data_IF_070940063886
#
_entry.id   IF_070940063886
#
_cell.length_a   1.000
_cell.length_b   1.000
_cell.length_c   1.000
_cell.angle_alpha   90.00
_cell.angle_beta   90.00
_cell.angle_gamma   90.00
#
_symmetry.space_group_name_H-M   'P 1'
#
loop_
_entity.id
_entity.type
_entity.pdbx_description
1 polymer ?
#
# COMPACT_ATOMS: atom_id res chain seq x y z
N UNK A 1 -33.56 -22.52 -31.85
CA UNK A 1 -32.01 -22.47 -32.10
C UNK A 1 -31.49 -21.75 -30.69
N UNK A 2 -30.91 -22.36 -29.51
CA UNK A 2 -30.46 -22.03 -28.53
C UNK A 2 -29.16 -21.31 -28.59
N UNK A 3 -28.66 -19.92 -28.54
CA UNK A 3 -27.30 -19.37 -28.70
C UNK A 3 -26.76 -19.68 -27.58
N UNK A 4 -26.01 -20.73 -27.50
CA UNK A 4 -24.86 -21.36 -26.61
C UNK A 4 -24.14 -19.62 -25.87
N UNK A 5 -24.68 -19.46 -24.82
CA UNK A 5 -23.64 -18.08 -24.34
C UNK A 5 -22.66 -18.30 -24.03
N UNK A 6 -21.59 -17.95 -25.21
CA UNK A 6 -20.37 -18.59 -24.58
C UNK A 6 -19.40 -17.86 -23.21
N UNK A 7 -18.98 -18.44 -22.19
CA UNK A 7 -18.55 -18.33 -21.05
C UNK A 7 -17.59 -17.48 -21.02
N UNK A 8 -17.21 -16.47 -21.40
CA UNK A 8 -16.40 -15.68 -21.52
C UNK A 8 -15.66 -15.37 -20.15
N UNK A 9 -14.32 -16.60 -20.31
CA UNK A 9 -13.38 -16.66 -18.98
C UNK A 9 -13.39 -15.11 -18.58
N UNK A 10 -13.15 -14.95 -17.22
CA UNK A 10 -12.49 -13.61 -16.97
C UNK A 10 -10.96 -13.75 -16.75
N UNK A 11 -10.80 -13.25 -17.91
CA UNK A 11 -8.66 -13.26 -17.34
C UNK A 11 -8.82 -11.79 -17.26
N UNK A 12 -8.22 -10.93 -16.64
CA UNK A 12 -7.74 -10.20 -16.20
C UNK A 12 -7.08 -9.88 -16.91
N UNK A 13 -6.32 -8.76 -18.06
CA UNK A 13 -5.54 -8.62 -18.76
C UNK A 13 -4.15 -8.69 -17.85
N UNK A 14 -3.67 -9.90 -18.30
CA UNK A 14 -1.95 -9.63 -17.67
C UNK A 14 -0.94 -8.38 -18.15
N UNK A 15 -1.26 -8.07 -19.30
CA UNK A 15 -0.96 -7.12 -19.82
C UNK A 15 -0.66 -5.42 -19.46
N UNK A 16 -1.88 -5.64 -19.27
CA UNK A 16 -2.36 -4.30 -18.91
C UNK A 16 -2.36 -4.03 -17.22
N UNK A 17 -2.30 -4.71 -16.44
CA UNK A 17 -1.72 -5.02 -15.25
C UNK A 17 -0.10 -4.61 -15.24
N UNK A 18 0.45 -5.76 -15.72
CA UNK A 18 1.91 -4.93 -16.13
C UNK A 18 2.32 -3.67 -16.81
N UNK A 19 1.86 -3.04 -17.67
CA UNK A 19 1.95 -1.43 -17.54
C UNK A 19 1.50 -0.96 -16.92
N UNK A 20 0.29 -0.81 -16.09
CA UNK A 20 -0.08 0.20 -14.99
C UNK A 20 1.16 -0.35 -13.77
N UNK A 21 1.58 -1.36 -13.46
CA UNK A 21 2.62 -1.32 -11.70
C UNK A 21 3.75 -0.86 -12.90
N UNK A 22 4.60 -0.96 -13.86
CA UNK A 22 5.53 -0.28 -14.77
C UNK A 22 5.47 1.08 -14.86
N UNK A 23 4.44 1.88 -15.07
CA UNK A 23 4.23 3.25 -14.52
C UNK A 23 4.34 3.58 -13.21
N UNK A 24 3.81 3.05 -12.15
CA UNK A 24 4.11 3.53 -10.78
C UNK A 24 5.05 2.76 -10.23
N UNK A 25 6.09 2.35 -10.70
CA UNK A 25 7.43 1.45 -10.23
C UNK A 25 7.90 2.87 -9.72
N UNK A 26 8.55 3.63 -10.74
CA UNK A 26 9.29 5.02 -9.93
C UNK A 26 9.22 5.28 -8.33
N UNK A 27 7.40 5.93 -8.19
CA UNK A 27 6.94 5.84 -7.29
C UNK A 27 7.19 4.68 -6.08
N UNK A 28 6.68 3.39 -6.25
CA UNK A 28 7.01 2.73 -5.37
C UNK A 28 8.11 2.72 -4.80
N UNK A 29 9.32 2.14 -5.61
CA UNK A 29 10.64 2.66 -5.01
C UNK A 29 10.82 3.89 -4.22
N UNK A 30 10.64 4.88 -4.50
CA UNK A 30 10.72 6.05 -3.93
C UNK A 30 9.96 5.53 -2.62
N UNK A 31 8.61 5.54 -2.59
CA UNK A 31 7.89 4.95 -1.32
C UNK A 31 8.78 3.88 -0.09
N UNK A 32 9.29 3.00 -0.93
CA UNK A 32 9.61 2.20 -0.40
C UNK A 32 10.95 2.84 0.77
N UNK A 33 11.88 3.78 -0.26
CA UNK A 33 12.72 4.41 0.59
C UNK A 33 12.20 4.80 1.48
N UNK A 34 11.75 5.79 0.91
CA UNK A 34 11.16 6.73 2.48
C UNK A 34 10.41 6.18 3.67
N UNK A 35 9.78 4.89 3.27
CA UNK A 35 9.41 3.82 4.87
C UNK A 35 10.09 3.49 5.68
N UNK A 36 11.11 2.97 4.65
CA UNK A 36 12.33 2.23 5.28
C UNK A 36 13.26 2.90 6.13
N UNK A 37 13.11 4.64 5.51
CA UNK A 37 13.89 6.03 6.38
C UNK A 37 13.13 6.54 7.60
N UNK A 38 12.31 6.60 7.36
CA UNK A 38 11.14 6.78 8.24
C UNK A 38 10.72 5.97 9.30
N UNK A 39 9.96 5.25 9.17
CA UNK A 39 9.98 4.14 10.40
C UNK A 39 11.17 3.20 11.01
N UNK A 40 11.84 2.86 10.56
CA UNK A 40 13.18 1.90 11.21
C UNK A 40 13.85 3.56 11.88
N UNK A 41 14.18 4.58 11.36
CA UNK A 41 14.62 5.90 11.81
C UNK A 41 14.47 6.51 12.38
N UNK A 42 13.01 6.11 13.04
CA UNK A 42 11.93 7.28 13.78
C UNK A 42 12.65 6.46 15.22
N UNK A 43 12.49 4.75 15.15
CA UNK A 43 12.46 4.08 16.23
C UNK A 43 14.05 4.42 16.63
N UNK A 44 14.75 3.84 15.71
CA UNK A 44 16.41 4.20 16.18
C UNK A 44 17.00 5.39 16.76
N UNK A 45 16.38 6.72 16.22
CA UNK A 45 16.41 7.89 16.85
C UNK A 45 15.94 7.84 18.28
N UNK A 46 14.68 7.33 18.45
CA UNK A 46 14.11 7.37 19.67
C UNK A 46 15.09 6.37 20.66
N UNK A 47 15.64 5.30 20.12
CA UNK A 47 16.47 4.03 21.08
C UNK A 47 17.57 5.19 21.28
N UNK A 48 18.52 5.56 20.12
CA UNK A 48 19.83 6.69 20.71
C UNK A 48 19.76 7.40 21.29
N UNK A 49 18.24 8.29 21.63
CA UNK A 49 17.91 9.48 22.64
C UNK A 49 17.86 8.86 23.99
N UNK A 50 17.18 7.50 24.01
CA UNK A 50 17.06 7.06 25.63
C UNK A 50 18.59 6.87 26.09
N UNK A 51 19.76 5.47 25.57
CA UNK A 51 20.75 4.85 25.52
C UNK A 51 21.31 6.37 25.75
N UNK A 52 21.74 7.73 25.20
CA UNK A 52 22.06 8.57 25.63
C UNK A 52 21.89 9.79 26.75
N UNK A 53 20.67 9.46 27.30
CA UNK A 53 20.28 9.57 28.56
C UNK A 53 20.10 9.39 29.84
N UNK A 54 21.19 8.38 29.93
CA UNK A 54 21.87 8.14 31.47
C UNK A 54 20.69 7.37 32.25
N UNK A 55 19.23 7.42 31.88
CA UNK A 55 18.74 6.65 32.90
C UNK A 55 18.17 5.22 32.64
N UNK A 56 18.27 4.82 31.68
CA UNK A 56 18.10 3.07 31.25
C UNK A 56 18.58 2.53 30.39
N UNK A 57 19.37 1.12 30.99
CA UNK A 57 20.01 0.24 29.36
C UNK A 57 18.92 -0.48 28.76
N UNK A 58 17.37 -0.31 29.17
CA UNK A 58 16.75 -0.99 27.74
C UNK A 58 15.39 0.10 27.71
N UNK A 59 15.35 -0.49 26.25
CA UNK A 59 14.48 0.58 25.90
C UNK A 59 12.88 -0.10 25.54
N UNK A 60 12.12 0.05 25.82
CA UNK A 60 10.68 -0.47 26.02
C UNK A 60 10.29 -0.06 24.35
N UNK A 61 9.55 -0.98 23.62
CA UNK A 61 9.12 -0.57 22.55
C UNK A 61 7.71 -0.28 21.74
N UNK A 62 7.40 -1.18 23.22
CA UNK A 62 5.59 -1.17 23.36
C UNK A 62 5.15 0.95 23.47
N UNK A 63 6.00 1.31 24.17
CA UNK A 63 5.62 3.00 24.24
C UNK A 63 5.65 3.73 22.72
N UNK A 64 6.37 3.18 21.81
CA UNK A 64 6.33 4.33 20.70
C UNK A 64 5.55 3.27 19.49
N UNK A 65 5.37 1.91 19.29
CA UNK A 65 4.88 1.08 18.77
C UNK A 65 3.74 2.06 18.27
N UNK A 66 2.24 2.54 19.05
CA UNK A 66 1.12 3.16 18.57
C UNK A 66 1.29 4.04 17.73
N UNK A 67 2.78 5.09 17.58
CA UNK A 67 2.98 6.60 17.07
C UNK A 67 3.15 5.90 16.27
N UNK A 68 4.39 4.66 15.74
CA UNK A 68 5.04 4.61 14.59
C UNK A 68 3.64 4.00 13.56
N UNK A 69 2.82 3.00 14.20
CA UNK A 69 1.84 2.45 13.56
C UNK A 69 0.86 3.24 12.57
N UNK A 70 0.34 4.17 13.46
CA UNK A 70 -0.56 5.12 13.14
C UNK A 70 0.06 5.56 12.04
N UNK A 71 1.60 6.26 12.41
CA UNK A 71 1.79 6.97 10.94
C UNK A 71 2.50 6.07 9.46
N UNK A 72 2.28 4.93 9.84
CA UNK A 72 2.51 4.13 8.67
C UNK A 72 1.09 4.11 8.16
N UNK A 73 -0.14 3.84 8.67
CA UNK A 73 -1.44 3.79 8.42
C UNK A 73 -1.41 4.57 7.60
N UNK A 74 -1.54 6.35 8.10
CA UNK A 74 -1.48 7.72 7.51
C UNK A 74 -0.56 7.73 6.21
N UNK A 75 0.28 7.05 5.99
CA UNK A 75 1.56 7.05 5.04
C UNK A 75 1.04 6.26 3.34
N UNK A 76 0.11 5.02 3.79
CA UNK A 76 -0.43 4.62 3.51
C UNK A 76 -1.34 4.09 2.68
N UNK A 77 -2.29 4.92 3.26
CA UNK A 77 -3.72 5.77 2.73
C UNK A 77 -3.31 6.68 1.73
N UNK A 78 -2.54 7.70 2.22
CA UNK A 78 -2.20 8.78 1.43
C UNK A 78 -1.52 8.29 0.20
N UNK A 79 -0.51 7.08 0.39
CA UNK A 79 0.10 6.49 -1.13
C UNK A 79 -1.40 5.82 -1.73
N UNK A 80 -2.08 5.12 -1.22
CA UNK A 80 -3.05 4.49 -1.46
C UNK A 80 -3.70 5.41 -2.80
N UNK A 81 -4.38 6.70 -2.23
CA UNK A 81 -4.95 8.11 -2.73
C UNK A 81 -4.29 7.94 -4.22
N UNK A 82 -3.22 8.52 -4.13
CA UNK A 82 -2.29 8.87 -5.29
C UNK A 82 -2.15 7.81 -6.22
N UNK A 83 -1.89 6.82 -5.56
CA UNK A 83 -1.75 5.75 -6.93
C UNK A 83 -3.10 5.22 -7.50
N UNK A 84 -4.17 4.87 -6.88
CA UNK A 84 -5.48 5.07 -7.45
C UNK A 84 -5.82 6.67 -8.88
N UNK A 85 -5.50 7.45 -7.94
CA UNK A 85 -5.65 8.56 -8.55
C UNK A 85 -4.71 8.37 -9.95
N UNK A 86 -3.71 7.87 -10.15
CA UNK A 86 -2.58 7.74 -11.35
C UNK A 86 -3.05 6.62 -12.28
N UNK A 87 -3.42 5.53 -11.33
CA UNK A 87 -4.06 4.52 -12.61
C UNK A 87 -5.07 4.73 -13.13
N UNK A 88 -6.66 5.31 -12.38
CA UNK A 88 -7.32 5.94 -13.06
C UNK A 88 -7.58 7.51 -13.32
N UNK A 89 -6.32 8.50 -14.15
CA UNK A 89 -6.70 9.14 -14.85
C UNK A 89 -6.66 9.39 -15.74
N UNK A 90 -6.73 8.33 -16.50
CA UNK A 90 -7.24 7.89 -17.96
C UNK A 90 -9.20 8.36 -17.81
N UNK A 91 -9.66 8.05 -17.15
CA UNK A 91 -11.24 8.31 -16.78
C UNK A 91 -10.87 9.82 -17.41
N UNK A 92 -10.33 10.73 -16.72
CA UNK A 92 -10.58 12.34 -16.93
C UNK A 92 -10.12 12.65 -17.74
N UNK A 93 -9.09 11.86 -19.28
CA UNK A 93 -8.67 12.40 -20.78
C UNK A 93 -9.49 11.81 -21.62
N UNK A 94 -10.45 12.72 -22.34
CA UNK A 94 -11.06 11.78 -23.71
C UNK A 94 -10.49 11.35 -24.35
N UNK A 95 -8.65 11.51 -25.12
CA UNK A 95 -8.59 10.36 -25.63
C UNK A 95 -8.27 9.15 -25.08
N UNK A 96 -7.87 9.00 -23.67
CA UNK A 96 -7.62 7.76 -23.15
C UNK A 96 -8.69 6.43 -22.92
N UNK A 97 -9.69 7.84 -23.01
CA UNK A 97 -10.93 6.89 -22.32
C UNK A 97 -11.50 6.22 -23.59
N UNK A 98 -11.60 6.80 -24.50
CA UNK A 98 -11.93 6.54 -26.11
C UNK A 98 -11.13 5.41 -26.47
N UNK A 99 -9.84 5.15 -26.30
CA UNK A 99 -8.83 4.47 -26.81
C UNK A 99 -9.65 2.91 -25.76
N UNK A 100 -10.01 3.00 -24.70
CA UNK A 100 -9.85 2.21 -23.60
C UNK A 100 -11.27 1.64 -23.90
N UNK A 101 -11.99 2.56 -24.45
CA UNK A 101 -13.34 2.40 -24.72
C UNK A 101 -13.70 1.27 -25.87
N UNK A 102 -12.52 1.19 -26.94
CA UNK A 102 -12.24 0.71 -28.27
C UNK A 102 -12.20 -0.69 -27.69
N UNK A 103 -11.16 -1.10 -26.95
CA UNK A 103 -10.62 -2.64 -26.47
C UNK A 103 -11.74 -3.20 -26.66
N UNK A 104 -11.79 -4.02 -26.81
CA UNK A 104 -12.91 -5.81 -26.66
C UNK A 104 -12.69 -6.26 -24.88
N UNK A 105 -12.28 -5.37 -24.07
CA UNK A 105 -12.18 -5.73 -22.78
C UNK A 105 -13.54 -5.68 -22.15
N UNK A 106 -14.06 -6.45 -20.96
CA UNK A 106 -15.11 -6.42 -20.37
C UNK A 106 -14.64 -5.17 -19.43
N UNK A 107 -15.35 -4.21 -19.40
CA UNK A 107 -14.92 -2.57 -18.26
C UNK A 107 -15.16 -2.99 -16.43
N UNK A 108 -15.31 -4.54 -16.68
CA UNK A 108 -15.42 -5.10 -14.80
C UNK A 108 -13.85 -5.43 -14.64
N UNK A 109 -13.15 -6.25 -15.55
CA UNK A 109 -12.11 -6.34 -16.00
C UNK A 109 -11.15 -5.95 -15.89
N UNK A 110 -11.30 -4.53 -16.43
CA UNK A 110 -10.29 -3.25 -16.50
C UNK A 110 -10.42 -2.45 -15.50
N UNK A 111 -11.29 -2.37 -14.82
CA UNK A 111 -11.18 -1.98 -13.08
C UNK A 111 -10.57 -2.66 -12.38
N UNK A 112 -10.97 -3.65 -12.39
CA UNK A 112 -10.11 -4.51 -11.20
C UNK A 112 -8.84 -4.79 -11.64
N UNK A 113 -8.18 -5.28 -12.49
CA UNK A 113 -6.70 -4.76 -12.79
C UNK A 113 -6.08 -3.89 -12.53
N UNK A 114 -6.78 -2.77 -12.39
CA UNK A 114 -5.81 -1.20 -12.30
C UNK A 114 -6.08 -1.21 -10.95
N UNK A 115 -7.15 -1.50 -10.15
CA UNK A 115 -7.54 -1.23 -8.86
C UNK A 115 -6.45 -2.36 -8.09
N UNK A 116 -5.87 -3.89 -8.44
CA UNK A 116 -5.15 -4.77 -7.71
C UNK A 116 -3.53 -3.94 -8.08
N UNK A 117 -3.23 -2.89 -9.52
CA UNK A 117 -2.36 -2.48 -9.47
C UNK A 117 -1.97 -1.60 -8.93
N UNK A 118 -2.96 -0.80 -8.56
CA UNK A 118 -2.87 0.53 -7.73
C UNK A 118 -2.22 -0.17 -5.75
N UNK A 119 -3.15 -1.65 -5.59
CA UNK A 119 -2.80 -1.82 -4.06
C UNK A 119 -1.33 -2.41 -4.13
N UNK A 120 -1.46 -3.50 -5.02
CA UNK A 120 0.04 -4.57 -4.86
C UNK A 120 1.19 -3.63 -4.57
N UNK A 121 1.63 -2.74 -5.08
CA UNK A 121 2.99 -1.99 -4.89
C UNK A 121 2.81 -1.23 -3.82
N UNK A 122 2.07 -1.37 -3.20
CA UNK A 122 1.82 -0.38 -1.67
C UNK A 122 1.93 -0.97 -0.61
N UNK A 123 1.66 -2.28 -1.21
CA UNK A 123 2.00 -3.91 -0.05
C UNK A 123 3.65 -4.19 0.19
N UNK A 124 4.40 -3.94 -0.56
CA UNK A 124 5.86 -4.00 -0.52
C UNK A 124 6.17 -2.84 0.24
N UNK A 125 6.26 -2.04 -0.13
CA UNK A 125 6.94 -1.05 1.13
C UNK A 125 6.36 -1.34 2.51
N UNK A 126 5.39 -1.35 2.65
CA UNK A 126 4.23 -1.80 3.77
C UNK A 126 4.98 -3.18 4.89
N UNK A 127 4.93 -3.82 3.59
CA UNK A 127 6.14 -5.42 4.13
C UNK A 127 6.95 -5.00 5.11
N UNK A 128 8.16 -4.46 4.09
CA UNK A 128 9.11 -4.11 4.60
C UNK A 128 9.34 -3.41 5.78
N UNK A 129 8.53 -2.49 6.19
CA UNK A 129 8.48 -1.57 7.28
C UNK A 129 8.54 -2.37 8.12
N UNK A 130 7.07 -3.40 8.33
CA UNK A 130 6.57 -3.68 9.64
C UNK A 130 7.92 -5.02 9.46
N UNK A 131 8.39 -5.55 8.68
CA UNK A 131 9.45 -6.64 8.46
C UNK A 131 11.25 -6.03 9.45
N UNK A 132 11.13 -4.42 9.05
CA UNK A 132 12.48 -3.90 9.42
C UNK A 132 12.04 -3.28 10.77
N UNK A 133 10.03 -3.83 11.69
CA UNK A 133 10.14 -3.53 13.08
C UNK A 133 10.47 -4.30 13.78
N UNK A 134 10.54 -5.71 13.53
CA UNK A 134 10.58 -6.93 13.64
C UNK A 134 11.87 -7.35 13.77
N UNK A 135 13.05 -6.65 13.08
CA UNK A 135 14.19 -6.71 12.75
C UNK A 135 14.53 -6.18 14.08
N UNK A 136 14.29 -4.91 14.76
CA UNK A 136 14.75 -3.69 15.70
C UNK A 136 14.68 -4.64 16.88
N UNK A 137 13.15 -5.68 16.87
CA UNK A 137 12.31 -6.54 18.03
C UNK A 137 13.52 -7.27 18.33
N UNK A 138 14.58 -7.91 17.79
CA UNK A 138 15.27 -8.51 17.72
C UNK A 138 16.71 -8.22 18.67
N UNK A 139 17.15 -7.19 18.69
CA UNK A 139 18.24 -6.48 19.28
C UNK A 139 18.02 -6.56 20.72
N UNK A 140 19.51 -6.85 21.44
CA UNK A 140 19.43 -7.10 22.89
C UNK A 140 18.61 -6.33 23.88
N UNK A 141 19.22 -4.94 23.56
CA UNK A 141 18.55 -3.72 24.39
C UNK A 141 17.41 -3.52 23.93
N UNK A 142 16.21 -4.00 23.03
CA UNK A 142 15.04 -3.73 22.82
C UNK A 142 13.84 -4.49 23.21
N UNK A 143 13.06 -4.29 24.52
CA UNK A 143 12.19 -4.84 24.97
C UNK A 143 11.10 -4.43 24.71
N UNK A 144 9.69 -5.42 23.98
CA UNK A 144 8.87 -5.64 23.65
C UNK A 144 8.18 -6.36 22.86
N UNK A 145 6.89 -6.30 22.73
CA UNK A 145 6.04 -7.43 22.32
C UNK A 145 6.21 -7.34 20.72
N UNK A 146 5.82 -8.35 20.43
CA UNK A 146 5.40 -8.51 18.69
C UNK A 146 4.33 -8.75 18.59
N UNK A 147 3.04 -8.51 19.44
CA UNK A 147 1.94 -8.51 19.50
C UNK A 147 1.49 -7.23 18.86
N UNK A 148 1.85 -5.51 19.30
CA UNK A 148 1.43 -4.69 18.69
C UNK A 148 1.62 -4.68 16.73
N UNK A 149 3.24 -5.24 16.88
CA UNK A 149 3.45 -4.64 15.25
C UNK A 149 2.38 -5.72 13.94
N UNK A 150 2.23 -6.91 15.16
CA UNK A 150 1.45 -7.87 13.92
C UNK A 150 -0.08 -7.71 13.75
N UNK A 151 -1.01 -6.73 15.14
CA UNK A 151 -1.94 -6.14 15.09
C UNK A 151 -2.09 -5.01 14.66
N UNK A 152 -1.58 -4.11 14.53
CA UNK A 152 -1.00 -3.11 13.80
C UNK A 152 -0.64 -3.49 12.25
N UNK A 153 -0.13 -4.28 11.27
CA UNK A 153 -0.21 -5.08 10.52
C UNK A 153 -1.29 -5.03 9.90
N UNK A 154 -1.60 -5.77 10.53
CA UNK A 154 -3.65 -6.43 10.59
C UNK A 154 -4.44 -5.16 10.22
N UNK A 155 -4.54 -4.16 11.07
CA UNK A 155 -5.44 -3.20 10.52
C UNK A 155 -4.58 -1.83 9.99
N UNK A 156 -3.38 -1.97 9.69
CA UNK A 156 -3.35 -1.21 8.61
C UNK A 156 -4.02 -1.85 6.87
N UNK A 157 -3.56 -3.34 6.53
CA UNK A 157 -3.81 -3.89 5.75
C UNK A 157 -5.38 -3.46 5.26
N UNK A 158 -6.38 -3.48 6.56
CA UNK A 158 -8.17 -3.53 6.71
C UNK A 158 -7.85 -2.23 6.15
N UNK A 159 -7.45 -1.19 7.03
CA UNK A 159 -7.37 0.38 6.55
C UNK A 159 -7.26 0.35 5.21
N UNK A 160 -6.03 -0.10 4.84
CA UNK A 160 -5.81 0.23 3.17
C UNK A 160 -6.88 -0.14 2.12
N UNK A 161 -7.33 -1.30 2.49
CA UNK A 161 -8.75 -1.88 1.35
C UNK A 161 -9.73 -1.00 1.63
N UNK A 162 -10.00 -1.06 2.80
CA UNK A 162 -11.30 -0.09 3.09
C UNK A 162 -11.09 1.54 2.38
N UNK A 163 -10.26 2.46 2.73
CA UNK A 163 -9.59 3.48 1.73
C UNK A 163 -10.14 3.10 0.37
N UNK A 164 -8.91 2.29 0.06
CA UNK A 164 -9.16 1.92 -1.38
C UNK A 164 -10.03 1.45 -2.19
N UNK A 165 -11.22 0.79 -1.81
CA UNK A 165 -12.82 0.70 -1.69
C UNK A 165 -13.49 2.60 -1.99
N UNK A 166 -13.39 2.92 -1.30
CA UNK A 166 -13.58 4.11 -0.96
C UNK A 166 -13.60 4.82 -1.76
N UNK A 167 -12.12 5.28 -2.21
CA UNK A 167 -11.14 6.00 -3.41
C UNK A 167 -12.09 5.49 -5.00
N UNK A 168 -11.73 4.48 -4.83
CA UNK A 168 -12.78 3.76 -5.86
C UNK A 168 -14.15 4.40 -6.63
N UNK A 169 -14.81 3.87 -5.53
CA UNK A 169 -16.21 4.23 -5.47
C UNK A 169 -16.24 6.01 -5.85
N UNK A 170 -15.51 7.02 -5.46
CA UNK A 170 -15.60 8.29 -5.67
C UNK A 170 -15.16 8.37 -7.29
N UNK A 171 -14.21 7.42 -7.38
CA UNK A 171 -14.02 8.03 -8.90
C UNK A 171 -14.18 7.53 -9.96
N UNK A 172 -15.04 6.31 -9.66
CA UNK A 172 -16.22 5.94 -10.67
C UNK A 172 -17.50 6.75 -10.50
N UNK A 173 -18.14 7.47 -9.20
CA UNK A 173 -19.22 8.08 -9.25
C UNK A 173 -18.62 9.33 -9.88
N UNK A 174 -17.29 9.82 -10.13
CA UNK A 174 -17.00 11.22 -10.60
C UNK A 174 -16.89 11.25 -12.06
N UNK A 175 -16.45 10.00 -12.76
CA UNK A 175 -16.30 9.73 -14.26
C UNK A 175 -17.13 9.78 -14.97
#
# INVERSE_FOLDING_TARGET
MMSKASSVKFHPSLKLYRYSVKRTMGLTVLMTVFMLLFCPGYVLTHINNRLNSLSSTIFNFDNIAPTVISAVTVITCGAALLYLFINFAFLYSRSSSDFFHSLPLKRTGLLVSRFFAAIVPILIPTVLSYASMCGILALDYVEGSIKPILTGFAYNILILIMCAAFTMIFIVCAG
#
